data_IF_863853895525
#
_entry.id   IF_863853895525
#
_cell.length_a   1.000
_cell.length_b   1.000
_cell.length_c   1.000
_cell.angle_alpha   90.00
_cell.angle_beta   90.00
_cell.angle_gamma   90.00
#
_symmetry.space_group_name_H-M   'P 1'
#
loop_
_entity.id
_entity.type
_entity.pdbx_description
1 polymer ?
#
# COMPACT_ATOMS: atom_id res chain seq x y z
N UNK A 1 18.63 15.55 10.01
CA UNK A 1 19.77 14.31 9.56
C UNK A 1 18.92 14.83 8.23
N UNK A 2 20.19 14.33 6.90
CA UNK A 2 19.97 14.34 5.98
C UNK A 2 19.09 13.10 5.08
N UNK A 3 17.81 13.08 5.01
CA UNK A 3 17.58 11.97 3.87
C UNK A 3 17.89 11.40 2.94
N UNK A 4 17.92 10.20 2.97
CA UNK A 4 17.96 9.22 1.87
C UNK A 4 17.82 9.32 0.42
N UNK A 5 18.43 9.00 -0.86
CA UNK A 5 17.57 8.99 -1.51
C UNK A 5 16.51 8.37 -1.68
N UNK A 6 16.86 7.16 -1.10
CA UNK A 6 15.54 6.22 -1.07
C UNK A 6 14.12 6.74 -0.15
N UNK A 7 14.75 7.58 1.22
CA UNK A 7 13.94 8.21 1.92
C UNK A 7 13.09 9.40 1.17
N UNK A 8 13.90 10.14 0.46
CA UNK A 8 13.32 10.83 -0.77
C UNK A 8 11.98 10.53 -1.61
N UNK A 9 12.22 9.22 -2.49
CA UNK A 9 11.57 8.58 -3.51
C UNK A 9 10.22 7.76 -2.72
N UNK A 10 10.26 7.60 -1.77
CA UNK A 10 9.33 7.06 -0.49
C UNK A 10 8.38 8.53 0.08
N UNK A 11 8.53 9.38 -0.23
CA UNK A 11 8.29 10.08 0.68
C UNK A 11 7.68 11.22 -0.36
N UNK A 12 7.88 11.28 -1.84
CA UNK A 12 7.52 11.89 -3.12
C UNK A 12 6.20 11.11 -3.18
N UNK A 13 6.07 10.12 -3.49
CA UNK A 13 5.38 8.73 -3.81
C UNK A 13 4.36 8.61 -2.94
N UNK A 14 4.32 8.88 -1.56
CA UNK A 14 3.43 9.06 -0.44
C UNK A 14 2.72 10.69 -0.72
N UNK A 15 3.65 11.26 -0.75
CA UNK A 15 2.38 12.90 -1.38
C UNK A 15 2.32 13.06 -2.88
N UNK A 16 2.12 12.01 -3.60
CA UNK A 16 1.52 11.93 -4.64
C UNK A 16 0.24 10.91 -4.81
N UNK A 17 -0.15 10.22 -3.57
CA UNK A 17 -1.39 9.29 -3.38
C UNK A 17 -2.51 10.50 -3.59
N UNK A 18 -4.03 10.24 -4.07
CA UNK A 18 -5.00 10.79 -4.01
C UNK A 18 -5.74 10.72 -2.58
N UNK A 19 -6.18 12.46 -1.61
CA UNK A 19 -6.99 12.52 -0.72
C UNK A 19 -8.34 12.44 -1.21
N UNK A 20 -9.41 11.70 -0.92
CA UNK A 20 -10.74 12.04 -0.89
C UNK A 20 -11.16 12.49 -0.25
N UNK A 21 -11.78 14.03 -0.51
CA UNK A 21 -12.79 14.51 0.56
C UNK A 21 -13.79 14.66 -0.03
N UNK A 22 -15.35 15.53 1.43
CA UNK A 22 -16.11 15.65 0.99
C UNK A 22 -16.35 17.08 1.11
N UNK A 23 -17.32 17.90 0.18
CA UNK A 23 -17.32 19.70 0.93
C UNK A 23 -18.80 19.40 1.68
N UNK A 24 -18.27 19.84 2.95
CA UNK A 24 -19.27 20.35 4.09
C UNK A 24 -19.38 21.52 4.67
N UNK A 25 -20.31 21.83 5.23
CA UNK A 25 -20.72 22.71 5.76
C UNK A 25 -20.19 22.56 7.12
N UNK A 26 -19.43 23.20 8.17
CA UNK A 26 -18.65 23.44 9.07
C UNK A 26 -18.61 24.54 10.13
N UNK A 27 -18.41 24.51 11.12
CA UNK A 27 -18.32 25.44 12.21
C UNK A 27 -17.02 25.73 12.77
N UNK A 28 -16.22 27.14 11.88
CA UNK A 28 -14.57 27.12 12.71
C UNK A 28 -14.80 27.83 14.37
N UNK A 29 -14.29 26.73 15.31
CA UNK A 29 -14.24 26.92 16.41
C UNK A 29 -14.32 27.82 16.92
N UNK A 30 -13.23 29.00 16.47
CA UNK A 30 -12.55 30.08 17.39
C UNK A 30 -13.39 31.24 16.63
N UNK A 31 -13.78 31.49 15.85
CA UNK A 31 -14.80 32.39 15.20
C UNK A 31 -16.03 32.28 15.29
N UNK A 32 -16.77 31.15 15.30
CA UNK A 32 -18.19 30.36 15.23
C UNK A 32 -18.81 31.09 13.98
N UNK A 33 -17.75 31.52 12.86
CA UNK A 33 -18.10 31.44 11.38
C UNK A 33 -18.28 29.71 10.96
N UNK A 34 -19.87 30.16 10.24
CA UNK A 34 -20.06 28.91 9.08
C UNK A 34 -19.56 28.84 7.99
N UNK A 35 -18.60 27.65 7.49
CA UNK A 35 -17.91 27.67 5.90
C UNK A 35 -18.07 26.52 5.36
N UNK A 36 -17.70 26.34 4.19
CA UNK A 36 -17.35 24.90 3.66
C UNK A 36 -16.06 24.54 3.87
N UNK A 37 -15.94 23.16 4.07
CA UNK A 37 -14.38 22.74 4.52
C UNK A 37 -14.44 21.57 3.42
N UNK A 38 -13.12 20.99 3.03
CA UNK A 38 -12.63 19.43 2.98
C UNK A 38 -12.48 18.40 4.13
N UNK A 39 -13.53 17.63 4.10
CA UNK A 39 -13.22 17.06 4.98
C UNK A 39 -13.02 15.09 4.69
N UNK A 40 -12.19 14.75 4.99
CA UNK A 40 -11.54 13.73 4.52
C UNK A 40 -12.60 12.77 5.61
N UNK A 41 -13.54 11.55 4.63
CA UNK A 41 -14.44 11.23 5.05
C UNK A 41 -14.25 9.48 5.40
N UNK A 42 -13.33 9.58 4.70
CA UNK A 42 -13.26 7.34 5.35
C UNK A 42 -11.77 8.04 6.48
N UNK A 43 -12.01 6.37 6.58
CA UNK A 43 -10.48 6.23 7.90
C UNK A 43 -8.93 6.33 6.89
N UNK A 44 -9.06 5.88 5.62
CA UNK A 44 -7.64 6.01 4.78
C UNK A 44 -7.33 7.23 4.66
N UNK A 45 -8.46 8.57 4.53
CA UNK A 45 -8.25 9.86 4.10
C UNK A 45 -7.66 9.87 4.90
N UNK A 46 -8.13 10.22 6.28
CA UNK A 46 -7.62 10.82 7.18
C UNK A 46 -6.50 10.00 7.60
N UNK A 47 -6.06 9.07 7.49
CA UNK A 47 -4.79 8.38 8.20
C UNK A 47 -3.54 8.83 6.88
N UNK A 48 -4.00 9.13 5.54
CA UNK A 48 -3.34 9.88 4.60
C UNK A 48 -2.80 11.10 4.81
N UNK A 49 -3.67 12.11 5.31
CA UNK A 49 -3.77 13.39 6.28
C UNK A 49 -2.72 13.32 6.91
N UNK A 50 -2.46 12.48 8.12
CA UNK A 50 -1.96 12.33 9.48
C UNK A 50 -0.67 12.16 8.65
N UNK A 51 0.12 11.16 7.88
CA UNK A 51 1.18 10.58 7.59
C UNK A 51 2.08 11.68 6.76
N UNK A 52 0.81 12.72 5.97
CA UNK A 52 1.43 14.02 5.54
C UNK A 52 2.07 15.31 6.02
N UNK A 53 1.31 15.29 7.77
CA UNK A 53 1.89 15.98 8.49
C UNK A 53 1.11 17.16 8.23
N UNK A 54 -0.56 17.08 8.23
CA UNK A 54 -1.29 18.55 7.75
C UNK A 54 -1.74 18.48 9.02
N UNK A 55 -1.49 20.01 9.39
CA UNK A 55 -1.77 20.50 10.96
C UNK A 55 -2.96 21.69 10.81
N UNK A 56 -3.99 22.11 11.76
CA UNK A 56 -4.52 22.92 11.97
C UNK A 56 -3.78 24.42 11.67
N UNK A 57 -4.08 24.95 11.07
CA UNK A 57 -3.66 26.41 10.40
C UNK A 57 -2.61 26.81 9.54
N UNK A 58 -2.59 25.36 8.74
CA UNK A 58 -1.52 25.35 7.67
C UNK A 58 -2.06 25.74 6.29
N UNK A 59 -1.43 26.41 5.70
CA UNK A 59 -1.43 27.08 4.22
C UNK A 59 -1.63 25.58 3.77
N UNK A 60 -2.38 25.53 2.80
CA UNK A 60 -1.73 24.56 1.53
C UNK A 60 -2.67 24.57 0.55
N UNK A 61 -1.97 25.00 -0.88
CA UNK A 61 -2.48 24.89 -2.54
C UNK A 61 -3.27 23.54 -2.18
N UNK A 62 -4.08 23.37 -3.02
CA UNK A 62 -4.97 22.10 -3.61
C UNK A 62 -5.22 22.32 -4.51
N UNK A 63 -4.84 21.03 -5.86
CA UNK A 63 -5.34 21.04 -7.11
C UNK A 63 -6.64 19.90 -7.04
N UNK A 64 -7.43 20.09 -7.07
CA UNK A 64 -8.62 19.10 -7.03
C UNK A 64 -9.89 18.53 -8.28
N UNK A 65 -9.65 17.33 -8.01
CA UNK A 65 -9.53 16.23 -9.55
C UNK A 65 -11.30 15.77 -9.02
N UNK A 66 -12.37 15.47 -10.39
CA UNK A 66 -13.00 14.48 -9.92
C UNK A 66 -13.01 13.03 -9.32
N UNK A 67 -13.39 12.17 -8.46
CA UNK A 67 -13.29 10.86 -8.35
C UNK A 67 -13.50 10.07 -9.28
N UNK A 68 -13.20 9.17 -9.74
CA UNK A 68 -13.81 8.73 -11.08
C UNK A 68 -14.19 7.17 -10.55
N UNK A 69 -13.53 6.05 -9.80
CA UNK A 69 -13.65 4.63 -8.78
C UNK A 69 -13.15 4.69 -7.80
N UNK A 70 -13.55 5.98 -6.84
CA UNK A 70 -13.11 6.10 -5.23
C UNK A 70 -13.53 4.62 -4.82
N UNK A 71 -14.00 4.15 -4.83
CA UNK A 71 -14.40 2.78 -3.96
C UNK A 71 -13.62 1.58 -4.09
N UNK A 72 -13.04 1.64 -5.21
CA UNK A 72 -12.07 0.25 -5.69
C UNK A 72 -10.56 0.63 -4.88
N UNK A 73 -10.23 1.92 -4.87
CA UNK A 73 -9.35 2.16 -3.48
C UNK A 73 -9.16 2.01 -1.98
N UNK A 74 -11.06 2.33 -1.44
CA UNK A 74 -11.79 1.85 -0.33
C UNK A 74 -11.45 0.29 -0.02
N UNK A 75 -11.92 -0.31 -1.08
CA UNK A 75 -11.70 -1.82 -1.32
C UNK A 75 -10.71 -2.38 -1.03
N UNK A 76 -10.14 -1.82 -1.58
CA UNK A 76 -8.55 -2.36 -1.34
C UNK A 76 -7.89 -2.24 0.07
N UNK A 77 -7.98 -1.17 0.51
CA UNK A 77 -7.13 -0.74 1.82
C UNK A 77 -7.96 -1.26 2.72
N UNK A 78 -9.56 -1.70 2.66
CA UNK A 78 -10.00 -2.53 3.54
C UNK A 78 -9.53 -3.98 3.82
N UNK A 79 -9.43 -4.27 2.30
CA UNK A 79 -8.85 -5.79 2.16
C UNK A 79 -7.20 -5.94 3.20
N UNK A 80 -6.51 -4.81 2.72
CA UNK A 80 -4.91 -4.67 3.39
C UNK A 80 -5.40 -4.78 5.07
N UNK A 81 -5.84 -3.67 5.72
CA UNK A 81 -6.51 -3.46 7.17
C UNK A 81 -6.54 -4.78 7.66
N UNK A 82 -7.43 -5.63 7.10
CA UNK A 82 -8.14 -7.07 7.35
C UNK A 82 -6.59 -7.60 7.36
N UNK A 83 -6.20 -7.88 6.39
CA UNK A 83 -4.91 -8.62 6.54
C UNK A 83 -3.69 -8.41 7.66
N UNK A 84 -3.36 -6.88 7.78
CA UNK A 84 -2.67 -6.66 9.12
C UNK A 84 -3.19 -6.80 10.12
N UNK A 85 -4.55 -6.87 10.66
CA UNK A 85 -4.90 -7.10 11.98
C UNK A 85 -5.09 -9.03 12.16
N UNK A 86 -5.07 -9.76 11.14
CA UNK A 86 -5.39 -11.03 11.68
C UNK A 86 -4.43 -12.10 11.06
N UNK A 87 -3.55 -11.50 10.28
CA UNK A 87 -1.95 -12.29 9.57
C UNK A 87 -0.79 -12.10 10.91
N UNK A 88 -0.93 -12.84 11.38
CA UNK A 88 0.88 -12.88 12.00
C UNK A 88 1.88 -12.74 11.15
N UNK A 89 2.49 -11.58 11.73
CA UNK A 89 3.87 -11.35 11.33
C UNK A 89 3.73 -10.00 10.45
N UNK A 90 2.52 -9.54 10.57
CA UNK A 90 2.16 -8.13 9.77
C UNK A 90 1.92 -7.10 10.35
N UNK A 91 1.95 -6.94 11.87
CA UNK A 91 1.49 -6.32 12.68
C UNK A 91 2.59 -5.24 12.55
N UNK A 92 3.58 -4.86 12.06
CA UNK A 92 4.38 -3.65 11.26
C UNK A 92 3.77 -3.19 10.04
N UNK A 93 2.98 -3.38 9.28
CA UNK A 93 2.78 -3.45 7.83
C UNK A 93 1.56 -2.55 7.66
N UNK A 94 1.67 -1.11 7.07
CA UNK A 94 0.59 -0.47 6.80
C UNK A 94 -0.20 -1.08 5.79
N UNK A 95 -1.93 -0.84 5.47
CA UNK A 95 -2.54 -1.30 4.54
C UNK A 95 -2.47 -1.80 3.42
N UNK A 96 -1.41 -0.24 2.75
CA UNK A 96 -0.97 -0.19 1.24
C UNK A 96 0.27 -1.28 1.01
N UNK A 97 1.36 -1.33 2.49
CA UNK A 97 2.47 -2.30 2.41
C UNK A 97 1.61 -3.72 2.34
N UNK A 98 0.71 -3.79 3.22
CA UNK A 98 -0.15 -4.91 2.97
C UNK A 98 -0.54 -5.99 1.57
N UNK A 99 -1.05 -4.81 0.93
CA UNK A 99 -1.39 -4.84 -0.31
C UNK A 99 -0.49 -5.28 -1.67
N UNK A 100 0.69 -4.46 -1.35
CA UNK A 100 2.02 -4.86 -2.12
C UNK A 100 2.18 -6.10 -1.71
N UNK A 101 2.11 -6.47 -0.60
CA UNK A 101 2.48 -8.07 0.14
C UNK A 101 1.69 -8.76 -1.15
N UNK A 102 0.87 -8.91 -0.69
CA UNK A 102 -0.68 -9.71 -1.51
C UNK A 102 -0.26 -9.73 -3.02
N UNK A 103 0.02 -8.35 -3.73
CA UNK A 103 0.39 -8.57 -4.67
C UNK A 103 1.46 -9.19 -5.27
N UNK A 104 2.54 -9.34 -4.95
CA UNK A 104 3.78 -9.74 -4.98
C UNK A 104 3.70 -11.24 -4.85
N UNK A 105 3.15 -11.87 -3.90
CA UNK A 105 2.90 -13.49 -3.37
C UNK A 105 1.72 -14.01 -4.40
N UNK A 106 0.96 -13.21 -4.68
CA UNK A 106 -0.25 -13.43 -5.73
C UNK A 106 0.36 -13.50 -6.95
N UNK A 107 2.00 -12.84 -7.44
CA UNK A 107 2.34 -12.73 -8.50
C UNK A 107 1.56 -11.79 -9.49
N UNK A 108 0.31 -10.54 -9.33
CA UNK A 108 -0.13 -9.78 -9.90
C UNK A 108 -0.23 -8.59 -9.93
N UNK A 109 0.12 -7.64 -11.11
CA UNK A 109 0.09 -6.75 -11.29
C UNK A 109 1.84 -6.25 -10.72
N UNK A 110 2.54 -7.50 -11.03
CA UNK A 110 3.94 -6.97 -10.81
C UNK A 110 4.95 -6.50 -12.47
N UNK A 111 5.77 -5.91 -12.22
CA UNK A 111 6.35 -5.66 -13.15
C UNK A 111 8.22 -6.35 -12.72
N UNK A 112 9.07 -6.76 -13.74
CA UNK A 112 10.01 -7.24 -13.28
C UNK A 112 11.03 -5.97 -14.24
N UNK A 113 12.04 -5.67 -13.12
CA UNK A 113 12.66 -4.48 -12.95
C UNK A 113 14.18 -5.00 -13.03
N UNK A 114 15.38 -4.57 -13.69
CA UNK A 114 16.28 -4.95 -13.69
C UNK A 114 16.80 -3.89 -12.49
N UNK A 115 17.26 -4.02 -11.14
CA UNK A 115 18.23 -3.85 -10.57
C UNK A 115 19.46 -3.34 -10.08
N UNK A 116 20.32 -2.60 -9.56
CA UNK A 116 21.80 -2.83 -9.54
C UNK A 116 22.23 -3.72 -8.66
N UNK A 117 23.30 -4.60 -8.96
CA UNK A 117 23.85 -5.65 -8.20
C UNK A 117 24.12 -5.65 -7.31
N UNK A 118 25.55 -4.29 -7.77
CA UNK A 118 26.19 -3.66 -6.74
C UNK A 118 26.60 -3.95 -5.06
N UNK A 119 25.26 -3.95 -4.62
CA UNK A 119 25.19 -3.74 -3.19
C UNK A 119 25.03 -5.33 -2.57
N UNK A 120 24.68 -5.76 -3.49
CA UNK A 120 23.89 -7.34 -3.23
C UNK A 120 25.76 -8.25 -3.21
N UNK A 121 26.27 -8.20 -4.65
CA UNK A 121 27.59 -8.62 -4.77
C UNK A 121 28.70 -7.96 -3.99
N UNK A 122 28.56 -6.84 -3.22
CA UNK A 122 29.44 -6.42 -2.56
C UNK A 122 29.39 -7.16 -0.84
N UNK A 123 28.42 -7.13 -0.74
CA UNK A 123 27.65 -8.05 0.50
C UNK A 123 28.37 -9.50 0.62
N UNK A 124 27.93 -10.26 -0.20
CA UNK A 124 28.83 -11.62 -0.54
C UNK A 124 29.86 -11.36 -0.38
N UNK A 125 30.69 -10.88 -1.04
CA UNK A 125 32.18 -10.62 -0.70
C UNK A 125 32.49 -10.08 0.41
N UNK A 126 32.20 -9.69 1.45
CA UNK A 126 32.83 -8.98 2.49
C UNK A 126 31.84 -10.23 3.53
N UNK A 127 31.26 -10.91 3.27
CA UNK A 127 30.62 -12.43 4.17
C UNK A 127 32.07 -12.80 3.96
N UNK A 128 32.18 -13.63 2.40
CA UNK A 128 32.87 -14.31 2.27
C UNK A 128 34.82 -14.24 2.89
N UNK A 129 34.90 -12.66 3.19
CA UNK A 129 36.50 -12.70 3.62
C UNK A 129 36.03 -12.93 5.17
N UNK A 130 34.51 -12.65 5.40
CA UNK A 130 34.39 -12.81 7.01
C UNK A 130 34.27 -13.93 7.27
N UNK A 131 33.93 -15.43 6.79
CA UNK A 131 33.95 -17.13 6.79
C UNK A 131 34.87 -17.61 6.45
N UNK A 132 35.87 -16.81 5.61
CA UNK A 132 36.91 -17.61 4.94
C UNK A 132 38.13 -17.52 5.23
N UNK A 133 38.19 -15.55 5.38
CA UNK A 133 39.21 -15.56 5.99
C UNK A 133 39.97 -14.07 5.24
N UNK A 134 40.63 -13.22 5.36
CA UNK A 134 41.03 -12.38 4.44
C UNK A 134 41.18 -12.66 3.02
N UNK A 135 40.94 -12.42 2.14
CA UNK A 135 41.31 -12.55 0.50
C UNK A 135 40.42 -13.58 -0.07
N UNK A 136 39.41 -14.33 0.43
CA UNK A 136 38.64 -14.94 0.13
C UNK A 136 37.58 -14.30 -0.78
N UNK A 137 37.33 -12.91 -1.29
CA UNK A 137 36.41 -12.40 -1.67
C UNK A 137 37.42 -12.57 -3.26
N UNK A 138 38.37 -12.06 -2.78
CA UNK A 138 39.46 -11.84 -4.30
C UNK A 138 39.57 -13.65 -5.08
N UNK A 139 39.15 -14.18 -4.21
CA UNK A 139 39.17 -15.65 -5.26
C UNK A 139 38.04 -16.00 -5.87
N UNK A 140 36.74 -15.20 -5.19
CA UNK A 140 35.25 -15.42 -5.27
C UNK A 140 34.96 -14.53 -6.45
N UNK A 141 35.88 -13.15 -6.38
CA UNK A 141 35.47 -12.26 -7.64
C UNK A 141 36.46 -13.04 -8.70
N UNK A 142 37.09 -13.90 -9.16
CA UNK A 142 37.70 -14.29 -10.24
C UNK A 142 36.72 -15.18 -10.84
N UNK A 143 36.46 -16.29 -9.93
CA UNK A 143 34.96 -17.34 -10.48
C UNK A 143 33.55 -16.48 -10.83
N UNK A 144 33.03 -15.71 -10.04
CA UNK A 144 32.10 -14.84 -10.00
C UNK A 144 31.56 -14.54 -11.24
N UNK A 145 30.48 -14.87 -12.59
CA UNK A 145 29.89 -13.98 -13.58
C UNK A 145 30.31 -12.32 -13.35
N UNK A 146 30.34 -11.36 -14.20
CA UNK A 146 30.06 -10.60 -14.36
C UNK A 146 28.62 -10.15 -13.94
N UNK A 147 27.91 -9.70 -12.65
CA UNK A 147 26.75 -9.37 -12.41
C UNK A 147 26.59 -8.08 -11.81
N UNK A 148 25.97 -7.28 -13.26
CA UNK A 148 25.66 -5.95 -13.14
C UNK A 148 24.17 -5.77 -12.77
N UNK A 149 23.43 -6.58 -13.15
CA UNK A 149 21.95 -6.39 -12.63
C UNK A 149 20.99 -7.49 -11.81
N UNK A 150 20.37 -7.39 -11.37
CA UNK A 150 19.15 -8.26 -10.82
C UNK A 150 18.05 -8.34 -11.20
N UNK A 151 17.49 -8.97 -12.16
CA UNK A 151 15.79 -8.95 -11.97
C UNK A 151 15.18 -9.00 -11.05
N UNK A 152 14.24 -8.44 -10.56
CA UNK A 152 13.37 -8.57 -9.40
C UNK A 152 11.82 -8.34 -9.95
N UNK A 153 11.13 -8.88 -9.31
CA UNK A 153 9.59 -9.01 -9.48
C UNK A 153 9.23 -8.10 -8.23
N UNK A 154 8.57 -6.44 -8.88
CA UNK A 154 8.09 -5.66 -7.70
C UNK A 154 6.41 -5.69 -8.24
N UNK A 155 5.84 -5.42 -7.26
CA UNK A 155 4.58 -4.77 -7.12
C UNK A 155 4.16 -3.05 -7.85
N UNK A 156 3.78 -3.12 -8.85
CA UNK A 156 3.39 -2.33 -9.59
C UNK A 156 2.48 -1.05 -8.52
N UNK A 157 2.85 0.28 -8.16
CA UNK A 157 2.17 1.49 -7.95
C UNK A 157 1.06 1.72 -8.76
N UNK A 158 -0.01 0.59 -8.45
CA UNK A 158 -1.81 1.49 -9.14
C UNK A 158 -2.06 2.47 -8.08
N UNK A 159 -2.67 3.20 -9.33
CA UNK A 159 -4.01 4.67 -8.81
C UNK A 159 -5.09 3.84 -9.12
N UNK A 160 -5.57 3.22 -8.15
CA UNK A 160 -7.12 2.57 -8.07
C UNK A 160 -8.02 2.90 -8.84
N UNK A 161 -8.10 4.47 -8.85
CA UNK A 161 -9.29 5.21 -9.03
C UNK A 161 -8.96 5.86 -10.90
N UNK A 162 -7.88 4.87 -10.86
CA UNK A 162 -7.44 5.64 -12.64
C UNK A 162 -7.44 4.66 -13.53
N UNK A 163 -7.42 3.42 -12.79
CA UNK A 163 -7.28 2.06 -13.43
C UNK A 163 -8.34 1.29 -14.18
N UNK A 164 -8.31 0.64 -15.47
CA UNK A 164 -9.25 -0.21 -16.23
C UNK A 164 -10.14 -1.06 -15.53
N UNK A 165 -11.55 -0.90 -15.55
CA UNK A 165 -12.06 -2.17 -15.06
C UNK A 165 -11.63 -3.58 -15.26
N UNK A 166 -11.01 -4.00 -16.20
CA UNK A 166 -10.17 -5.24 -16.39
C UNK A 166 -9.03 -5.14 -16.10
N UNK A 167 -7.96 -4.35 -15.23
CA UNK A 167 -7.02 -4.50 -14.74
C UNK A 167 -7.39 -4.23 -12.89
N UNK A 168 -8.50 -3.69 -12.76
CA UNK A 168 -9.38 -3.97 -11.29
C UNK A 168 -9.14 -5.46 -11.17
N UNK A 169 -10.39 -5.93 -12.12
CA UNK A 169 -10.32 -7.37 -11.77
C UNK A 169 -9.41 -8.10 -12.46
N UNK A 170 -8.28 -8.01 -12.30
CA UNK A 170 -6.80 -9.10 -12.47
C UNK A 170 -6.27 -9.00 -11.30
N UNK A 171 -6.39 -7.60 -11.02
CA UNK A 171 -5.96 -7.52 -9.57
C UNK A 171 -6.53 -7.84 -8.21
N UNK A 172 -7.68 -7.75 -8.17
CA UNK A 172 -8.58 -8.32 -7.26
C UNK A 172 -9.30 -9.52 -7.10
N UNK A 173 -9.22 -10.31 -8.34
CA UNK A 173 -9.34 -11.33 -7.85
C UNK A 173 -8.45 -12.31 -8.24
N UNK A 174 -6.87 -11.84 -8.12
CA UNK A 174 -5.73 -12.27 -8.01
C UNK A 174 -6.06 -12.70 -6.75
N UNK A 175 -5.61 -11.09 -6.26
CA UNK A 175 -5.21 -11.06 -4.38
C UNK A 175 -6.19 -12.11 -3.76
N UNK A 176 -7.74 -11.93 -3.73
CA UNK A 176 -8.47 -12.63 -3.32
C UNK A 176 -8.29 -14.08 -3.52
N UNK A 177 -8.37 -14.75 -4.71
CA UNK A 177 -7.58 -16.28 -4.77
C UNK A 177 -6.39 -16.41 -3.84
N UNK A 178 -4.81 -16.02 -3.94
CA UNK A 178 -4.15 -16.32 -3.03
C UNK A 178 -4.57 -16.29 -1.66
N UNK A 179 -5.53 -15.18 -1.09
CA UNK A 179 -5.86 -15.00 0.51
C UNK A 179 -6.87 -16.40 0.76
N UNK A 180 -7.97 -16.39 -0.37
CA UNK A 180 -8.44 -18.11 0.05
C UNK A 180 -7.44 -19.03 0.04
N UNK A 181 -6.44 -19.10 -0.80
CA UNK A 181 -5.57 -20.23 -0.08
C UNK A 181 -4.65 -20.43 0.58
N UNK A 182 -4.09 -19.17 0.72
CA UNK A 182 -2.92 -19.13 1.69
C UNK A 182 -3.28 -18.51 3.12
N UNK A 183 -4.57 -18.16 3.24
CA UNK A 183 -4.67 -17.15 4.84
C UNK A 183 -6.11 -17.57 5.05
N UNK A 184 -7.04 -18.46 4.29
CA UNK A 184 -8.20 -18.70 5.18
C UNK A 184 -7.51 -19.54 6.64
N UNK A 185 -7.12 -20.45 6.72
CA UNK A 185 -6.60 -20.97 7.88
C UNK A 185 -6.67 -20.01 9.24
N UNK A 186 -6.03 -18.72 8.47
CA UNK A 186 -5.74 -17.80 9.82
C UNK A 186 -7.00 -16.58 10.34
N UNK A 187 -7.36 -16.70 9.12
CA UNK A 187 -8.29 -15.64 9.32
C UNK A 187 -9.63 -16.51 10.14
N UNK A 188 -10.22 -15.91 11.32
CA UNK A 188 -11.40 -15.81 11.94
C UNK A 188 -12.58 -16.20 10.73
N UNK A 189 -13.45 -17.17 11.17
CA UNK A 189 -14.53 -17.31 10.37
C UNK A 189 -15.81 -16.38 9.83
N UNK A 190 -15.81 -15.68 11.13
CA UNK A 190 -16.46 -13.70 10.82
C UNK A 190 -15.87 -12.76 9.36
N UNK A 191 -14.65 -13.04 9.78
CA UNK A 191 -13.38 -12.09 9.06
C UNK A 191 -13.87 -12.66 7.75
N UNK A 192 -13.76 -14.22 7.90
CA UNK A 192 -13.31 -14.77 6.06
C UNK A 192 -15.11 -14.39 5.15
N UNK A 193 -16.20 -14.91 6.00
CA UNK A 193 -17.81 -14.11 5.81
C UNK A 193 -17.34 -12.98 5.66
N UNK A 194 -17.41 -11.87 5.88
CA UNK A 194 -17.18 -10.65 5.80
C UNK A 194 -16.15 -10.24 4.17
N UNK A 195 -14.65 -10.77 4.37
CA UNK A 195 -13.69 -10.86 3.24
C UNK A 195 -14.60 -11.30 1.85
N UNK A 196 -15.15 -12.49 2.32
CA UNK A 196 -16.42 -13.07 0.94
C UNK A 196 -17.07 -12.52 0.61
N UNK A 197 -17.90 -11.41 1.86
CA UNK A 197 -19.13 -10.61 0.90
C UNK A 197 -18.70 -9.03 0.25
N UNK A 198 -17.26 -8.96 0.29
CA UNK A 198 -16.18 -7.82 0.10
C UNK A 198 -16.38 -8.29 -1.02
N UNK A 199 -15.67 -9.11 -1.22
CA UNK A 199 -15.05 -10.04 -2.90
C UNK A 199 -16.20 -10.39 -4.18
N UNK A 200 -17.36 -10.55 -3.29
CA UNK A 200 -18.71 -10.39 -4.28
C UNK A 200 -19.70 -9.40 -4.22
N UNK A 201 -18.83 -8.13 -4.03
CA UNK A 201 -19.26 -7.04 -4.23
C UNK A 201 -20.50 -6.72 -3.19
N UNK A 202 -20.42 -7.44 -2.34
CA UNK A 202 -21.98 -6.95 -1.54
C UNK A 202 -21.70 -5.89 -0.84
N UNK A 203 -20.07 -5.61 0.38
CA UNK A 203 -19.75 -5.34 1.25
C UNK A 203 -19.40 -3.64 0.92
N UNK A 204 -19.99 -2.96 -0.09
CA UNK A 204 -20.05 -1.55 -0.02
C UNK A 204 -21.48 -1.12 -0.19
N UNK A 205 -23.19 -1.60 0.25
CA UNK A 205 -24.02 -1.37 0.37
C UNK A 205 -23.77 -1.25 1.42
N UNK A 206 -24.71 0.05 1.69
CA UNK A 206 -24.75 0.56 3.26
C UNK A 206 -25.76 -0.32 4.27
N UNK A 207 -25.50 -0.43 5.23
CA UNK A 207 -26.19 -1.88 6.25
C UNK A 207 -27.44 -1.27 5.86
N UNK A 208 -29.05 -2.02 5.77
CA UNK A 208 -30.25 -1.40 6.00
C UNK A 208 -30.17 -0.75 6.88
N UNK A 209 -30.97 0.06 6.95
CA UNK A 209 -31.30 1.46 8.23
C UNK A 209 -32.27 0.54 9.26
N UNK A 210 -31.71 0.45 9.83
CA UNK A 210 -31.95 -0.43 11.31
C UNK A 210 -33.45 0.16 11.53
N UNK A 211 -34.73 -0.52 11.08
CA UNK A 211 -36.16 0.06 11.53
C UNK A 211 -35.91 0.38 12.65
N UNK A 212 -36.13 1.80 13.33
CA UNK A 212 -36.48 1.81 14.82
C UNK A 212 -37.62 1.13 15.11
N UNK A 213 -37.67 0.30 16.15
CA UNK A 213 -38.69 -0.22 16.54
C UNK A 213 -39.15 0.87 18.26
#
# INVERSE_FOLDING_TARGET
>A
MTMTAAAKKIRAKRASRPIYALIERVVVMDTGEERLAMLAEHPVDRELMKQRGYRRGQEVRLEIKAPRDAWRHRLLHKIGQLMVENVEGWEGLDSHEAIKQLQREANVCCEQIDMDATPVVSAVLAASDAAFGPGAAKLLREVLPRIETIPVTVARSLAFDSMDEDEFRRLFEGITRHIGSAYAHVLINDVLAEFWLMANGQGTRPAPARRAA
#
